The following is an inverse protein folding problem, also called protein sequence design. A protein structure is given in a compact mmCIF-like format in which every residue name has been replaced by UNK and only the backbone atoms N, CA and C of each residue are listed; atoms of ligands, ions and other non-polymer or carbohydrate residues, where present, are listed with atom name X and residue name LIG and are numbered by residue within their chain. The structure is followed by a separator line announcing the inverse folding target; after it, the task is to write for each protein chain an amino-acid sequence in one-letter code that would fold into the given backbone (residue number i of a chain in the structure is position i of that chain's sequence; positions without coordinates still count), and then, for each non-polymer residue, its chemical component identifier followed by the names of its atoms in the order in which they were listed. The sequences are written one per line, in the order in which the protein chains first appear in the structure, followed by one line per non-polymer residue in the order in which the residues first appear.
data_IF_948190892550
#
_entry.id   IF_948190892550
#
_cell.length_a   1.000
_cell.length_b   1.000
_cell.length_c   1.000
_cell.angle_alpha   90.00
_cell.angle_beta   90.00
_cell.angle_gamma   90.00
#
_symmetry.space_group_name_H-M   'P 1'
#
loop_
_entity.id
_entity.type
_entity.pdbx_description
1 polymer ?
#
# COMPACT_ATOMS: atom_id res chain seq x y z
N UNK A 1 7.59 -29.05 -19.11
CA UNK A 1 6.62 -28.35 -18.65
C UNK A 1 5.56 -29.35 -18.90
N UNK A 2 4.76 -29.90 -18.24
CA UNK A 2 2.82 -30.72 -18.36
C UNK A 2 2.18 -30.07 -19.14
N UNK A 3 1.19 -30.79 -19.79
CA UNK A 3 0.21 -29.97 -20.31
C UNK A 3 -0.97 -29.19 -19.56
N UNK A 4 -1.08 -29.82 -18.31
CA UNK A 4 -1.67 -28.83 -16.84
C UNK A 4 -0.96 -27.73 -16.30
N UNK A 5 0.31 -27.40 -16.81
CA UNK A 5 1.08 -26.43 -16.57
C UNK A 5 0.58 -25.69 -17.13
N UNK A 6 1.01 -25.79 -18.44
CA UNK A 6 0.74 -24.98 -19.83
C UNK A 6 -0.74 -24.41 -19.91
N UNK A 7 -1.82 -25.39 -19.43
CA UNK A 7 -2.95 -24.42 -19.24
C UNK A 7 -3.32 -23.95 -18.45
N UNK A 8 -2.46 -23.74 -17.14
CA UNK A 8 -2.62 -23.07 -15.98
C UNK A 8 -1.68 -21.60 -16.61
N UNK A 9 -0.59 -21.81 -16.67
CA UNK A 9 -0.25 -19.91 -17.19
C UNK A 9 -0.92 -19.71 -18.20
N UNK A 10 -1.85 -20.62 -19.46
CA UNK A 10 -2.83 -19.72 -20.15
C UNK A 10 -3.75 -19.38 -19.36
N UNK A 11 -4.28 -19.77 -18.20
CA UNK A 11 -5.38 -19.25 -17.50
C UNK A 11 -4.58 -17.72 -16.37
N UNK A 12 -3.17 -18.37 -16.04
CA UNK A 12 -2.93 -16.67 -15.50
C UNK A 12 -2.84 -15.74 -16.66
N UNK A 13 -2.34 -15.85 -18.05
CA UNK A 13 -1.91 -15.02 -18.78
C UNK A 13 -3.49 -14.32 -18.77
N UNK A 14 -4.47 -14.99 -19.05
CA UNK A 14 -5.56 -13.91 -19.21
C UNK A 14 -6.82 -13.35 -18.30
N UNK A 15 -6.31 -13.93 -16.77
CA UNK A 15 -6.48 -13.26 -15.99
C UNK A 15 -5.80 -12.24 -15.49
N UNK A 16 -3.96 -12.20 -15.70
CA UNK A 16 -3.44 -10.76 -15.72
C UNK A 16 -3.79 -9.93 -16.68
N UNK A 17 -4.54 -9.79 -17.98
CA UNK A 17 -5.12 -9.06 -18.49
C UNK A 17 -6.02 -8.74 -17.98
N UNK A 18 -7.06 -9.15 -17.65
CA UNK A 18 -8.26 -8.14 -17.03
C UNK A 18 -7.92 -7.68 -15.59
N UNK A 19 -6.93 -8.06 -15.18
CA UNK A 19 -6.33 -7.42 -14.07
C UNK A 19 -5.17 -6.06 -14.29
N UNK A 20 -4.97 -6.49 -15.33
CA UNK A 20 -4.05 -5.04 -16.12
C UNK A 20 -5.41 -3.77 -16.07
N UNK A 21 -6.64 -4.47 -16.68
CA UNK A 21 -7.32 -3.34 -17.21
C UNK A 21 -8.11 -2.36 -16.28
N UNK A 22 -8.29 -3.03 -15.07
CA UNK A 22 -9.44 -2.79 -13.99
C UNK A 22 -7.98 -2.24 -13.13
N UNK A 23 -6.68 -2.20 -13.36
CA UNK A 23 -5.82 -1.42 -12.35
C UNK A 23 -5.36 -0.43 -13.39
N UNK A 24 -5.69 0.09 -14.33
CA UNK A 24 -5.40 1.55 -15.33
C UNK A 24 -7.04 1.89 -15.33
N UNK A 25 -8.08 1.15 -14.77
CA UNK A 25 -9.06 2.04 -14.56
C UNK A 25 -9.24 2.67 -12.90
N UNK A 26 -8.63 1.86 -11.83
CA UNK A 26 -8.75 2.76 -10.83
C UNK A 26 -7.28 3.36 -10.80
N UNK A 27 -6.01 3.11 -11.49
CA UNK A 27 -5.42 3.90 -11.22
C UNK A 27 -5.52 5.45 -11.71
N UNK A 28 -6.29 5.81 -12.92
CA UNK A 28 -7.03 6.58 -13.75
C UNK A 28 -8.15 7.34 -12.58
N UNK A 29 -9.15 6.39 -12.33
CA UNK A 29 -9.87 7.00 -11.25
C UNK A 29 -9.34 8.32 -9.82
N UNK A 30 -7.78 7.61 -9.90
CA UNK A 30 -7.44 8.64 -8.70
C UNK A 30 -6.42 9.71 -9.25
N UNK A 31 -6.54 9.28 -10.50
CA UNK A 31 -5.69 10.71 -10.84
C UNK A 31 -6.01 12.05 -11.84
N UNK A 32 -6.14 11.35 -12.66
CA UNK A 32 -7.25 12.18 -13.84
C UNK A 32 -8.26 12.29 -14.43
N UNK A 33 -9.10 11.02 -14.01
CA UNK A 33 -10.60 10.85 -14.12
C UNK A 33 -11.31 12.14 -13.93
N UNK A 34 -12.68 12.55 -14.74
CA UNK A 34 -13.03 13.34 -14.26
C UNK A 34 -14.63 12.89 -13.12
N UNK A 35 -14.80 13.97 -12.22
CA UNK A 35 -15.15 13.36 -11.26
C UNK A 35 -17.03 12.79 -11.40
N UNK A 36 -17.20 13.04 -12.81
CA UNK A 36 -18.61 12.63 -12.98
C UNK A 36 -18.42 11.56 -13.65
N UNK A 37 -17.13 10.70 -13.85
CA UNK A 37 -17.44 9.48 -14.38
C UNK A 37 -17.04 8.81 -14.04
N UNK A 38 -17.85 8.48 -12.51
CA UNK A 38 -17.67 7.12 -11.72
C UNK A 38 -18.91 6.53 -12.15
N UNK A 39 -20.05 6.24 -12.63
CA UNK A 39 -21.06 5.73 -12.71
C UNK A 39 -20.39 4.37 -14.10
N UNK A 40 -19.87 5.05 -15.70
CA UNK A 40 -19.60 4.62 -16.76
C UNK A 40 -18.02 3.52 -16.39
N UNK A 41 -17.09 4.07 -15.06
CA UNK A 41 -16.29 3.15 -14.84
C UNK A 41 -16.50 2.02 -13.81
N UNK A 42 -17.76 2.22 -13.30
CA UNK A 42 -18.09 1.15 -12.23
C UNK A 42 -18.60 0.14 -13.20
N UNK A 43 -19.57 0.43 -14.20
CA UNK A 43 -20.18 -0.56 -15.18
C UNK A 43 -19.24 -1.12 -15.97
N UNK A 44 -18.21 -0.71 -16.26
CA UNK A 44 -16.86 -1.50 -16.74
C UNK A 44 -16.08 -2.45 -16.22
N UNK A 45 -15.92 -1.98 -14.68
CA UNK A 45 -15.47 -2.55 -13.40
C UNK A 45 -15.87 -3.57 -13.33
N UNK A 46 -17.26 -3.90 -13.34
CA UNK A 46 -18.18 -5.04 -12.84
C UNK A 46 -18.39 -6.05 -14.08
N UNK A 47 -17.97 -5.51 -15.02
CA UNK A 47 -18.02 -6.49 -15.90
C UNK A 47 -16.32 -7.50 -16.14
N UNK A 48 -15.93 -7.03 -16.16
CA UNK A 48 -14.31 -6.98 -15.95
C UNK A 48 -13.65 -8.51 -15.06
N UNK A 49 -14.46 -7.64 -13.50
CA UNK A 49 -14.15 -7.86 -12.94
C UNK A 49 -15.26 -9.40 -12.76
N UNK A 50 -16.27 -9.84 -13.44
CA UNK A 50 -17.34 -10.80 -13.35
C UNK A 50 -16.44 -11.91 -14.40
N UNK A 51 -16.18 -11.11 -14.94
CA UNK A 51 -15.17 -12.61 -15.74
C UNK A 51 -14.06 -13.27 -15.30
N UNK A 52 -12.96 -12.23 -14.75
CA UNK A 52 -12.35 -12.29 -13.53
C UNK A 52 -12.64 -13.82 -13.09
N UNK A 53 -13.43 -13.09 -11.93
CA UNK A 53 -13.97 -14.40 -11.42
C UNK A 53 -14.38 -15.11 -11.95
N UNK A 54 -15.42 -15.32 -12.99
CA UNK A 54 -16.12 -17.19 -13.73
C UNK A 54 -15.09 -17.30 -14.39
N UNK A 55 -13.38 -17.09 -14.38
CA UNK A 55 -12.51 -17.73 -15.36
C UNK A 55 -11.46 -18.38 -14.04
N UNK A 56 -11.88 -18.14 -12.88
CA UNK A 56 -10.93 -18.22 -11.93
C UNK A 56 -11.90 -19.52 -11.22
N UNK A 57 -13.16 -19.25 -10.85
CA UNK A 57 -14.23 -19.77 -9.80
C UNK A 57 -15.58 -20.60 -10.47
N UNK A 58 -14.43 -21.88 -11.32
CA UNK A 58 -16.07 -22.96 -12.30
C UNK A 58 -14.84 -24.25 -11.74
N UNK A 59 -15.59 -25.36 -12.29
CA UNK A 59 -15.24 -26.58 -12.10
C UNK A 59 -14.01 -26.90 -12.74
N UNK A 60 -13.80 -26.43 -13.87
CA UNK A 60 -12.66 -27.03 -14.97
C UNK A 60 -11.46 -26.05 -14.26
N UNK A 61 -11.38 -24.88 -13.71
CA UNK A 61 -10.23 -24.22 -13.26
C UNK A 61 -9.93 -25.31 -12.10
N UNK A 62 -10.87 -25.75 -10.81
CA UNK A 62 -10.91 -26.12 -10.02
C UNK A 62 -10.34 -28.00 -10.29
N UNK A 63 -10.11 -28.58 -11.50
CA UNK A 63 -9.62 -29.36 -11.98
C UNK A 63 -8.30 -29.44 -12.36
N UNK A 64 -8.42 -28.45 -13.21
CA UNK A 64 -7.42 -27.78 -13.62
C UNK A 64 -6.13 -27.98 -12.23
N UNK A 65 -6.36 -27.03 -11.30
CA UNK A 65 -5.37 -26.79 -10.16
C UNK A 65 -5.06 -28.06 -9.30
N UNK A 66 -5.79 -29.01 -9.21
CA UNK A 66 -5.82 -30.49 -8.72
C UNK A 66 -4.57 -31.08 -9.62
N UNK A 67 -4.61 -31.19 -10.48
CA UNK A 67 -4.16 -31.97 -11.51
C UNK A 67 -2.59 -31.21 -12.23
N UNK A 68 -2.99 -29.90 -11.84
CA UNK A 68 -1.01 -29.01 -11.86
C UNK A 68 -0.90 -28.93 -10.85
N UNK A 69 -1.12 -29.67 -9.37
CA UNK A 69 -0.58 -29.54 -8.08
C UNK A 69 0.24 -31.14 -8.32
N UNK A 70 -0.24 -31.85 -8.67
CA UNK A 70 0.44 -33.16 -9.17
C UNK A 70 1.87 -33.08 -10.29
N UNK A 71 1.58 -32.52 -11.21
CA UNK A 71 2.57 -31.88 -12.53
C UNK A 71 3.53 -31.19 -12.45
N UNK A 72 3.74 -30.32 -11.36
CA UNK A 72 4.82 -29.70 -11.20
C UNK A 72 5.48 -30.19 -10.79
N UNK A 73 6.70 -30.03 -11.56
CA UNK A 73 8.23 -30.39 -11.32
C UNK A 73 9.07 -29.20 -10.65
N UNK A 74 9.00 -28.09 -10.75
CA UNK A 74 9.65 -26.82 -10.12
C UNK A 74 9.09 -26.16 -8.97
N UNK A 75 10.17 -25.43 -8.24
CA UNK A 75 9.54 -24.38 -7.05
C UNK A 75 8.93 -23.83 -7.55
N UNK A 76 8.93 -22.61 -8.89
CA UNK A 76 7.86 -21.96 -9.41
C UNK A 76 6.50 -22.40 -10.01
N UNK A 77 6.60 -23.33 -10.66
CA UNK A 77 5.58 -24.24 -10.71
C UNK A 77 4.38 -24.49 -9.27
N UNK A 78 5.16 -25.04 -8.73
CA UNK A 78 4.73 -24.93 -7.26
C UNK A 78 4.07 -23.77 -6.51
N UNK A 79 4.70 -22.77 -6.62
CA UNK A 79 4.55 -21.47 -6.50
C UNK A 79 2.61 -20.73 -6.97
N UNK A 80 2.79 -21.09 -8.00
CA UNK A 80 2.15 -20.75 -9.04
C UNK A 80 0.36 -21.07 -8.90
N UNK A 81 0.84 -22.45 -8.63
CA UNK A 81 -0.46 -23.48 -8.19
C UNK A 81 -0.48 -23.02 -6.97
N UNK A 82 0.18 -22.59 -5.93
CA UNK A 82 -0.28 -22.74 -4.47
C UNK A 82 -1.37 -21.30 -4.37
N UNK A 83 -0.60 -20.44 -5.06
CA UNK A 83 -1.12 -19.09 -5.02
C UNK A 83 -2.39 -19.01 -6.10
N UNK A 84 -2.42 -19.44 -6.91
CA UNK A 84 -3.82 -19.18 -7.21
C UNK A 84 -5.07 -20.21 -6.54
N UNK A 85 -4.59 -21.43 -5.96
CA UNK A 85 -5.38 -22.24 -5.45
C UNK A 85 -5.89 -21.41 -4.01
N UNK A 86 -5.02 -21.03 -3.45
CA UNK A 86 -5.53 -20.26 -2.14
C UNK A 86 -6.30 -18.89 -2.95
N UNK A 87 -5.76 -17.98 -3.78
CA UNK A 87 -6.71 -17.35 -4.71
C UNK A 87 -8.63 -17.84 -4.73
N UNK A 88 -8.26 -19.04 -5.26
CA UNK A 88 -9.34 -19.62 -5.48
C UNK A 88 -10.22 -20.17 -4.73
N UNK A 89 -10.08 -20.59 -3.24
CA UNK A 89 -10.18 -21.32 -2.27
C UNK A 89 -10.59 -20.04 -1.22
N UNK A 90 -10.41 -18.89 -1.43
CA UNK A 90 -10.77 -17.68 -0.56
C UNK A 90 -12.10 -17.08 -1.29
N UNK A 91 -12.52 -16.96 -2.61
CA UNK A 91 -13.41 -16.22 -3.49
C UNK A 91 -14.25 -16.97 -3.65
N UNK A 92 -14.00 -18.67 -3.55
CA UNK A 92 -15.27 -19.58 -4.47
C UNK A 92 -16.02 -19.81 -2.87
N UNK A 93 -15.65 -19.89 -1.85
CA UNK A 93 -16.69 -19.77 -0.39
C UNK A 93 -17.18 -19.00 -0.38
N UNK A 94 -17.45 -17.70 -0.73
CA UNK A 94 -17.96 -16.81 -0.37
C UNK A 94 -19.06 -16.58 -1.45
N UNK A 95 -20.53 -16.34 -0.69
CA UNK A 95 -21.90 -16.63 -1.47
C UNK A 95 -21.98 -15.08 -2.49
N UNK A 96 -22.07 -15.74 -3.64
CA UNK A 96 -22.10 -14.34 -4.73
C UNK A 96 -22.85 -13.17 -4.47
N UNK A 97 -24.23 -13.35 -3.74
CA UNK A 97 -24.92 -12.03 -3.08
C UNK A 97 -24.29 -11.31 -1.87
N UNK A 98 -23.69 -12.64 -1.16
CA UNK A 98 -22.64 -11.22 0.17
C UNK A 98 -21.54 -10.83 -0.76
N UNK A 99 -20.96 -11.52 -1.24
CA UNK A 99 -19.68 -10.65 -2.00
C UNK A 99 -20.10 -9.80 -2.76
N UNK A 100 -21.61 -9.62 -3.83
CA UNK A 100 -21.81 -8.43 -4.59
C UNK A 100 -22.46 -7.36 -3.51
N UNK A 101 -23.29 -7.73 -2.40
CA UNK A 101 -23.57 -6.97 -1.65
C UNK A 101 -22.65 -6.32 -0.49
N UNK A 102 -21.68 -7.21 0.18
CA UNK A 102 -20.24 -6.38 0.66
C UNK A 102 -19.65 -5.41 -0.41
N UNK A 103 -19.06 -5.55 -1.52
CA UNK A 103 -18.85 -4.33 -2.55
C UNK A 103 -19.71 -3.34 -2.46
N UNK A 104 -20.80 -3.34 -2.79
CA UNK A 104 -21.90 -2.11 -2.85
C UNK A 104 -21.46 -1.73 -1.54
N UNK A 105 -21.83 -1.81 -0.20
CA UNK A 105 -21.25 -1.39 1.18
C UNK A 105 -20.55 -0.77 1.19
N UNK A 106 -19.17 -0.91 0.70
CA UNK A 106 -17.64 -0.59 0.97
C UNK A 106 -18.13 0.61 0.00
N UNK A 107 -18.20 0.72 -1.16
CA UNK A 107 -18.66 1.93 -1.78
C UNK A 107 -19.36 3.27 -1.91
N UNK A 108 -20.31 2.40 -0.95
CA UNK A 108 -21.41 3.35 -0.18
C UNK A 108 -21.26 4.43 0.75
N UNK A 109 -19.69 3.24 1.64
CA UNK A 109 -19.29 3.83 2.72
C UNK A 109 -18.21 4.98 2.62
N UNK A 110 -17.85 4.99 1.61
CA UNK A 110 -16.71 6.10 0.91
C UNK A 110 -17.27 7.73 1.53
N UNK A 111 -18.27 8.00 0.72
CA UNK A 111 -19.49 9.37 0.74
C UNK A 111 -20.09 9.36 1.94
N UNK A 112 -20.13 8.72 2.72
CA UNK A 112 -20.38 8.55 3.73
C UNK A 112 -19.29 8.88 5.18
N UNK A 113 -18.35 8.11 4.89
CA UNK A 113 -17.12 9.04 5.32
C UNK A 113 -16.70 10.16 5.08
N UNK A 114 -16.46 10.77 3.72
CA UNK A 114 -15.99 11.82 3.63
C UNK A 114 -17.00 12.95 4.64
N UNK A 115 -18.28 13.10 4.13
CA UNK A 115 -19.30 13.76 5.09
C UNK A 115 -18.82 13.39 6.79
N UNK A 116 -18.95 12.35 7.34
CA UNK A 116 -18.50 12.19 8.35
C UNK A 116 -17.61 12.62 9.32
N UNK A 117 -16.09 12.80 8.33
CA UNK A 117 -14.74 13.25 8.25
C UNK A 117 -15.00 14.58 8.17
N UNK A 118 -15.73 15.35 7.01
CA UNK A 118 -15.79 16.98 6.86
C UNK A 118 -16.84 17.41 8.07
N UNK A 119 -17.69 16.83 8.71
CA UNK A 119 -18.92 17.22 9.93
C UNK A 119 -18.30 16.99 11.26
N UNK A 120 -16.82 16.29 11.32
CA UNK A 120 -16.97 15.78 12.35
C UNK A 120 -18.23 15.11 13.28
N UNK A 121 -18.67 13.61 12.64
CA UNK A 121 -19.72 13.22 12.72
C UNK A 121 -19.77 12.09 12.81
N UNK A 122 -18.96 11.09 13.86
CA UNK A 122 -18.97 9.38 13.52
C UNK A 122 -20.50 8.83 13.40
N UNK A 123 -21.18 9.58 14.29
CA UNK A 123 -22.72 9.13 14.15
C UNK A 123 -23.36 8.64 12.63
N UNK A 124 -23.00 9.38 11.53
CA UNK A 124 -22.99 9.03 10.53
C UNK A 124 -22.02 7.83 9.69
N UNK A 125 -20.99 7.59 10.26
CA UNK A 125 -20.46 6.50 9.42
C UNK A 125 -20.36 4.99 9.83
N UNK A 126 -20.89 5.04 11.55
CA UNK A 126 -20.86 4.38 12.50
C UNK A 126 -22.06 2.55 12.20
N UNK A 127 -23.21 3.18 11.67
CA UNK A 127 -23.94 2.02 10.91
C UNK A 127 -23.40 1.11 9.52
N UNK A 128 -22.04 2.05 8.87
CA UNK A 128 -21.52 1.56 7.54
C UNK A 128 -20.31 0.49 8.33
N UNK A 129 -19.85 1.26 9.16
CA UNK A 129 -19.03 0.28 10.23
C UNK A 129 -19.28 -1.16 10.76
N UNK A 130 -19.94 -0.62 11.32
CA UNK A 130 -20.77 -1.97 11.54
C UNK A 130 -21.34 -3.07 11.09
N UNK A 131 -21.74 -2.65 9.65
CA UNK A 131 -21.99 -3.84 8.45
C UNK A 131 -20.90 -4.36 8.02
N UNK A 132 -19.61 -3.43 7.68
CA UNK A 132 -18.48 -3.83 7.32
C UNK A 132 -17.31 -4.75 8.14
N UNK A 133 -17.81 -4.58 9.69
CA UNK A 133 -17.44 -5.69 10.78
C UNK A 133 -18.40 -6.80 10.61
N UNK A 134 -19.40 -6.61 10.53
CA UNK A 134 -20.34 -7.80 10.26
C UNK A 134 -19.96 -8.87 9.62
N UNK A 135 -19.54 -8.45 8.18
CA UNK A 135 -19.81 -9.01 7.04
C UNK A 135 -18.12 -9.28 6.67
N UNK A 136 -17.19 -8.85 7.58
CA UNK A 136 -15.79 -9.18 7.49
C UNK A 136 -15.55 -10.55 8.37
N UNK A 137 -16.36 -10.39 9.72
CA UNK A 137 -16.56 -11.46 10.50
C UNK A 137 -16.81 -12.80 9.57
N UNK A 138 -17.90 -12.75 8.95
CA UNK A 138 -18.65 -13.35 7.91
C UNK A 138 -17.62 -14.49 7.29
N UNK A 139 -17.28 -13.42 6.52
CA UNK A 139 -16.10 -13.53 5.71
C UNK A 139 -14.96 -14.49 5.79
N UNK A 140 -14.59 -14.12 7.45
CA UNK A 140 -13.26 -14.98 7.91
C UNK A 140 -13.98 -16.36 8.45
N UNK A 141 -15.21 -16.58 8.43
CA UNK A 141 -15.78 -17.99 8.94
C UNK A 141 -15.86 -18.64 7.70
N UNK A 142 -16.10 -18.02 6.73
CA UNK A 142 -16.48 -18.61 5.24
C UNK A 142 -14.58 -19.03 4.73
N UNK A 143 -13.86 -18.44 4.85
CA UNK A 143 -11.98 -18.82 4.67
C UNK A 143 -12.02 -20.21 5.37
N UNK A 144 -12.23 -19.97 7.14
CA UNK A 144 -11.56 -20.76 7.56
C UNK A 144 -12.29 -20.60 9.22
N UNK A 145 -13.48 -21.58 8.86
CA UNK A 145 -14.37 -21.63 10.19
C UNK A 145 -13.91 -21.78 11.89
N UNK A 146 -12.98 -22.55 11.48
CA UNK A 146 -12.18 -23.27 13.11
C UNK A 146 -11.01 -22.10 13.32
N UNK A 147 -10.40 -20.97 12.64
CA UNK A 147 -9.47 -19.92 12.77
C UNK A 147 -9.93 -18.95 13.48
N UNK A 148 -9.05 -18.08 14.79
CA UNK A 148 -9.46 -16.90 15.15
C UNK A 148 -9.56 -15.93 13.84
N UNK A 149 -10.64 -15.29 13.74
CA UNK A 149 -11.22 -14.89 12.52
C UNK A 149 -10.55 -13.07 12.17
N UNK A 150 -9.91 -12.98 13.10
CA UNK A 150 -9.00 -11.54 13.03
C UNK A 150 -7.85 -12.39 12.14
N UNK A 151 -7.04 -13.27 12.66
CA UNK A 151 -5.70 -13.51 11.89
C UNK A 151 -6.10 -14.45 10.44
N UNK A 152 -7.46 -14.85 10.45
CA UNK A 152 -7.70 -15.29 9.57
C UNK A 152 -7.69 -14.14 8.16
N UNK A 153 -8.45 -12.71 8.94
CA UNK A 153 -7.95 -11.15 8.03
C UNK A 153 -7.04 -10.78 8.00
N UNK A 154 -6.02 -11.50 8.23
CA UNK A 154 -4.33 -10.47 8.77
C UNK A 154 -3.81 -11.68 7.63
N UNK A 155 -3.66 -12.85 7.38
CA UNK A 155 -3.22 -13.81 6.73
C UNK A 155 -3.55 -13.03 5.22
N UNK A 156 -4.61 -12.29 4.70
CA UNK A 156 -5.13 -12.26 3.54
C UNK A 156 -3.72 -10.93 3.07
N UNK A 157 -3.04 -10.25 4.12
CA UNK A 157 -2.15 -8.77 4.07
C UNK A 157 -0.42 -9.34 4.01
N UNK A 158 -0.12 -10.37 5.34
CA UNK A 158 1.03 -11.06 6.30
C UNK A 158 0.33 -12.78 5.67
N UNK A 159 1.15 -13.49 5.24
CA UNK A 159 0.75 -14.58 5.26
C UNK A 159 1.55 -15.38 6.19
N UNK A 160 1.03 -16.18 7.16
CA UNK A 160 1.60 -16.82 8.59
C UNK A 160 1.47 -15.27 9.52
N UNK A 161 1.19 -14.56 9.91
CA UNK A 161 1.02 -13.51 10.78
C UNK A 161 0.14 -14.08 11.58
N UNK A 162 0.67 -14.05 13.11
CA UNK A 162 -0.69 -14.52 13.88
C UNK A 162 -0.54 -13.73 14.94
N UNK A 163 -1.90 -13.51 15.76
CA UNK A 163 -1.95 -12.14 16.85
C UNK A 163 -1.03 -12.27 18.13
N UNK A 164 -0.47 -13.76 18.46
CA UNK A 164 0.73 -13.88 19.39
C UNK A 164 1.79 -13.28 18.86
N UNK A 165 2.61 -13.32 17.47
CA UNK A 165 3.86 -12.25 16.61
C UNK A 165 3.38 -10.88 17.20
N UNK A 166 2.40 -10.69 16.67
CA UNK A 166 1.76 -9.19 16.85
C UNK A 166 1.68 -8.77 18.35
N UNK A 167 1.38 -9.23 19.15
CA UNK A 167 1.21 -9.14 20.55
C UNK A 167 2.52 -9.01 20.84
N UNK A 168 3.68 -10.02 20.48
CA UNK A 168 5.41 -9.59 20.91
C UNK A 168 5.77 -8.62 20.57
N UNK A 169 5.80 -8.67 19.08
CA UNK A 169 5.90 -7.13 18.72
C UNK A 169 5.88 -6.19 19.51
N UNK A 170 4.74 -5.82 19.35
CA UNK A 170 3.81 -4.38 19.72
C UNK A 170 4.47 -4.22 21.56
N UNK A 171 4.22 -5.23 22.09
CA UNK A 171 4.72 -5.12 23.64
C UNK A 171 6.30 -4.46 23.43
N UNK A 172 7.27 -4.91 22.95
CA UNK A 172 8.46 -4.98 22.48
C UNK A 172 8.83 -3.16 22.34
N UNK A 173 7.74 -3.35 21.24
CA UNK A 173 7.53 -1.67 20.85
C UNK A 173 7.17 -0.82 21.69
N UNK A 174 6.22 -0.67 22.44
CA UNK A 174 5.81 0.02 23.41
C UNK A 174 7.01 0.20 24.66
N UNK A 175 7.12 -1.16 25.15
CA UNK A 175 8.29 -0.97 26.62
C UNK A 175 9.99 -0.12 25.99
N UNK A 176 9.88 -0.06 24.85
CA UNK A 176 10.85 0.61 24.10
C UNK A 176 10.79 2.05 23.76
N UNK A 177 9.54 2.44 23.14
CA UNK A 177 9.34 3.54 22.40
C UNK A 177 9.22 4.91 23.20
N UNK A 178 8.07 4.32 23.91
CA UNK A 178 7.43 5.19 24.90
C UNK A 178 8.61 5.59 26.30
N UNK A 179 9.64 4.99 26.23
CA UNK A 179 10.47 5.97 27.37
C UNK A 179 11.48 6.64 26.59
N UNK A 180 11.71 6.23 25.18
CA UNK A 180 12.53 6.78 24.64
C UNK A 180 11.98 8.15 24.17
N UNK A 181 10.76 8.26 23.60
CA UNK A 181 10.10 9.60 23.71
C UNK A 181 9.80 10.46 24.53
N UNK A 182 10.16 10.14 25.96
CA UNK A 182 9.57 10.65 27.32
C UNK A 182 11.34 11.41 27.54
N UNK A 183 12.28 10.00 27.26
CA UNK A 183 13.78 10.90 27.43
C UNK A 183 14.14 11.97 26.11
N UNK A 184 13.33 11.68 25.10
CA UNK A 184 13.97 13.11 24.09
C UNK A 184 13.06 14.03 24.25
N UNK A 185 11.91 14.04 25.17
CA UNK A 185 10.68 15.24 25.37
C UNK A 185 11.92 15.85 26.49
N UNK A 186 12.25 15.17 27.57
CA UNK A 186 12.54 15.46 28.69
C UNK A 186 14.22 16.00 28.91
N UNK A 187 15.16 15.33 27.77
CA UNK A 187 16.10 15.66 27.78
C UNK A 187 16.92 15.96 25.96
N UNK A 188 15.88 15.98 25.22
CA UNK A 188 16.21 16.25 23.85
C UNK A 188 16.79 17.32 23.69
N UNK A 189 17.80 18.01 22.50
CA UNK A 189 17.68 19.12 22.05
C UNK A 189 16.85 19.87 21.02
N UNK A 190 16.67 21.23 21.10
CA UNK A 190 15.32 21.55 20.05
C UNK A 190 16.10 21.71 18.76
N UNK A 191 15.27 21.20 17.73
CA UNK A 191 15.49 20.88 16.28
C UNK A 191 14.62 22.12 16.23
N UNK A 192 15.91 23.09 15.36
CA UNK A 192 14.82 24.30 14.33
C UNK A 192 14.19 23.48 13.14
N UNK A 193 12.67 24.13 13.27
CA UNK A 193 11.78 23.41 12.28
C UNK A 193 11.17 24.42 11.31
N UNK A 194 11.55 26.05 11.47
CA UNK A 194 10.64 27.16 11.18
C UNK A 194 10.70 27.19 9.52
N UNK A 195 11.61 26.81 9.09
CA UNK A 195 11.64 26.39 7.61
C UNK A 195 10.75 25.76 6.90
N UNK A 196 10.85 24.53 7.60
CA UNK A 196 9.85 23.64 6.95
C UNK A 196 8.27 23.92 6.45
N UNK A 197 7.67 24.93 7.31
CA UNK A 197 6.72 25.55 6.97
C UNK A 197 7.01 26.86 6.00
N UNK A 198 7.07 27.06 5.11
CA UNK A 198 7.46 28.18 3.82
C UNK A 198 5.66 27.87 2.55
N UNK A 199 6.56 28.66 2.16
CA UNK A 199 5.92 29.11 0.49
C UNK A 199 7.07 28.06 -0.42
N UNK A 200 6.80 26.77 -0.59
CA UNK A 200 7.18 26.07 -1.61
C UNK A 200 6.56 25.76 -3.03
N UNK A 201 7.46 26.55 -4.12
CA UNK A 201 6.85 26.38 -5.49
C UNK A 201 6.77 25.01 -6.16
N UNK A 202 5.50 24.90 -6.14
CA UNK A 202 5.24 23.12 -6.86
C UNK A 202 6.06 22.67 -8.13
N UNK A 203 6.17 23.82 -8.96
CA UNK A 203 7.66 23.56 -10.06
C UNK A 203 9.10 23.30 -9.55
N UNK A 204 9.18 23.72 -8.54
CA UNK A 204 10.22 23.29 -8.11
C UNK A 204 10.29 22.32 -7.48
N UNK A 205 9.18 21.68 -6.30
CA UNK A 205 8.91 20.60 -5.70
C UNK A 205 8.98 19.59 -7.11
N UNK A 206 8.63 19.67 -8.03
CA UNK A 206 8.33 18.36 -8.93
C UNK A 206 9.73 18.34 -9.90
N UNK A 207 10.58 19.25 -9.66
CA UNK A 207 12.30 18.76 -9.99
C UNK A 207 12.83 18.41 -8.65
N UNK A 208 12.21 18.51 -7.94
CA UNK A 208 12.78 17.00 -6.21
C UNK A 208 12.41 16.22 -7.01
N UNK A 209 11.23 16.30 -6.96
CA UNK A 209 10.76 14.79 -7.54
C UNK A 209 11.10 13.72 -8.50
N UNK A 210 11.52 14.79 -9.65
CA UNK A 210 12.31 14.24 -10.72
C UNK A 210 13.70 13.75 -10.43
N UNK A 211 14.79 14.19 -9.35
CA UNK A 211 15.66 14.36 -8.85
C UNK A 211 15.33 13.15 -8.01
N UNK A 212 14.95 12.81 -7.58
CA UNK A 212 14.53 11.77 -6.37
C UNK A 212 14.45 10.20 -7.36
N UNK A 213 13.66 10.05 -8.32
CA UNK A 213 13.44 9.22 -9.03
C UNK A 213 14.65 8.94 -9.87
N UNK A 214 15.37 9.87 -10.17
CA UNK A 214 16.97 10.17 -10.57
C UNK A 214 17.54 9.12 -9.73
N UNK A 215 18.04 9.88 -8.77
CA UNK A 215 18.74 8.88 -7.58
C UNK A 215 18.70 7.51 -6.93
N UNK A 216 17.06 7.11 -7.26
CA UNK A 216 16.91 5.46 -6.93
C UNK A 216 16.76 4.86 -8.25
N UNK A 217 17.40 5.46 -9.66
CA UNK A 217 17.35 5.04 -10.55
C UNK A 217 16.20 4.26 -11.40
N UNK A 218 14.99 5.22 -11.02
CA UNK A 218 13.52 4.75 -11.33
C UNK A 218 13.92 5.29 -13.36
N UNK A 219 13.41 4.36 -13.88
CA UNK A 219 13.44 4.67 -15.29
C UNK A 219 12.48 5.48 -16.13
N UNK A 220 12.33 6.84 -16.54
CA UNK A 220 10.99 7.38 -16.94
C UNK A 220 10.41 6.31 -18.07
N UNK A 221 11.07 5.53 -18.97
CA UNK A 221 10.21 4.73 -19.74
C UNK A 221 9.74 3.42 -18.89
N UNK A 222 9.99 3.26 -17.95
CA UNK A 222 9.40 2.10 -17.30
C UNK A 222 8.27 2.55 -15.72
N UNK A 223 8.83 4.02 -15.26
CA UNK A 223 8.16 4.13 -13.99
C UNK A 223 7.57 6.04 -14.73
N UNK A 224 6.26 6.08 -14.25
CA UNK A 224 5.69 7.32 -14.35
C UNK A 224 4.77 7.62 -12.82
N UNK A 225 5.24 9.04 -12.84
CA UNK A 225 4.87 9.96 -11.59
C UNK A 225 3.80 10.92 -11.76
N UNK A 226 2.39 10.38 -11.15
CA UNK A 226 1.26 11.17 -11.23
C UNK A 226 0.94 12.00 -10.17
N UNK A 227 -0.35 12.86 -10.06
CA UNK A 227 -0.62 13.49 -9.00
C UNK A 227 -1.90 12.49 -8.58
N UNK A 228 -1.91 12.74 -7.24
CA UNK A 228 -3.18 12.23 -6.32
C UNK A 228 -3.25 12.81 -4.88
N UNK A 229 -4.84 12.37 -4.64
CA UNK A 229 -4.55 13.16 -2.95
C UNK A 229 -4.10 12.48 -2.04
N UNK A 230 -4.40 11.43 -2.41
CA UNK A 230 -3.23 10.19 -1.47
C UNK A 230 -2.34 9.48 -2.39
N UNK A 231 -0.85 9.47 -2.04
CA UNK A 231 0.38 8.67 -2.65
C UNK A 231 -0.43 7.38 -2.13
N UNK A 232 0.22 6.88 -3.56
CA UNK A 232 0.18 5.48 -4.03
C UNK A 232 0.94 4.94 -5.29
N UNK A 233 1.25 3.53 -4.96
CA UNK A 233 1.85 2.81 -6.28
C UNK A 233 1.10 1.92 -6.44
N UNK A 234 0.76 1.68 -8.07
CA UNK A 234 0.55 0.84 -8.58
C UNK A 234 1.45 -0.30 -9.91
N UNK A 235 1.72 -1.37 -10.01
CA UNK A 235 2.17 -2.58 -10.87
C UNK A 235 1.04 -2.60 -11.56
N UNK A 236 1.29 -2.31 -12.71
CA UNK A 236 0.81 -3.03 -14.06
C UNK A 236 1.45 -4.65 -14.60
N UNK A 237 2.40 -4.28 -14.58
CA UNK A 237 3.62 -5.49 -15.29
C UNK A 237 5.26 -4.54 -14.57
N UNK A 238 6.00 -5.67 -14.65
CA UNK A 238 7.29 -5.01 -13.99
C UNK A 238 8.19 -4.29 -14.94
N UNK A 239 7.56 -3.62 -16.00
CA UNK A 239 7.58 -2.62 -17.16
C UNK A 239 6.97 -1.40 -17.14
N UNK A 240 6.12 -1.58 -16.49
CA UNK A 240 4.75 -0.43 -16.30
C UNK A 240 4.82 -0.49 -14.76
N UNK A 241 5.37 0.67 -14.32
CA UNK A 241 4.96 0.90 -12.39
C UNK A 241 4.46 2.48 -12.70
N UNK A 242 3.74 2.74 -11.78
CA UNK A 242 3.05 4.38 -11.56
C UNK A 242 3.03 4.66 -9.99
N UNK A 243 3.72 5.59 -9.53
CA UNK A 243 4.16 6.18 -8.51
C UNK A 243 2.89 7.62 -8.45
N UNK A 244 2.48 7.51 -7.21
CA UNK A 244 1.99 9.02 -7.07
C UNK A 244 2.25 9.82 -5.91
N UNK A 245 2.33 11.64 -6.05
CA UNK A 245 2.17 12.07 -4.92
C UNK A 245 1.08 13.50 -5.13
N UNK A 246 1.45 14.18 -3.87
CA UNK A 246 0.60 15.37 -3.42
C UNK A 246 1.56 16.13 -3.05
N UNK A 247 1.72 17.48 -3.82
CA UNK A 247 2.21 18.18 -3.96
C UNK A 247 1.71 19.55 -2.77
N UNK A 248 2.21 19.46 -1.50
CA UNK A 248 1.83 20.75 -0.80
C UNK A 248 2.08 22.30 -1.06
N UNK A 249 1.86 23.05 -0.65
CA UNK A 249 2.32 24.43 -1.22
C UNK A 249 3.02 25.05 -0.06
N UNK A 250 2.65 24.38 1.19
CA UNK A 250 3.44 24.80 2.48
C UNK A 250 4.24 23.96 3.21
N UNK A 251 4.45 22.75 2.62
CA UNK A 251 5.17 21.41 3.10
C UNK A 251 6.17 20.62 1.71
N UNK A 252 6.91 20.55 1.15
CA UNK A 252 7.91 20.22 0.18
C UNK A 252 8.29 19.16 0.44
N UNK A 253 8.86 18.74 2.25
CA UNK A 253 9.34 17.24 2.65
C UNK A 253 8.30 16.27 2.66
N UNK A 254 7.16 16.95 2.42
CA UNK A 254 6.10 15.38 2.25
C UNK A 254 6.14 15.06 0.93
N UNK A 255 5.91 15.66 -0.34
CA UNK A 255 6.12 15.41 -1.23
C UNK A 255 7.56 14.54 -1.25
N UNK A 256 8.43 14.92 -0.95
CA UNK A 256 10.19 14.34 -0.96
C UNK A 256 10.08 12.88 -0.76
N UNK A 257 9.37 13.03 0.65
CA UNK A 257 9.48 11.36 1.36
C UNK A 257 8.36 11.29 0.32
N UNK A 258 7.31 11.20 -0.02
CA UNK A 258 6.30 10.53 -0.30
C UNK A 258 6.90 9.88 -1.67
N UNK A 259 7.60 10.60 -2.92
CA UNK A 259 8.32 10.16 -3.77
C UNK A 259 9.29 9.35 -3.10
N UNK A 260 10.18 9.29 -2.47
CA UNK A 260 11.26 8.26 -1.96
C UNK A 260 10.38 7.10 -1.49
N UNK A 261 9.38 7.16 -0.89
CA UNK A 261 8.59 6.38 -0.12
C UNK A 261 7.77 5.34 -1.79
N UNK A 262 7.06 5.70 -2.61
CA UNK A 262 6.74 5.39 -3.34
C UNK A 262 7.41 4.71 -4.24
N UNK A 263 8.85 5.27 -4.67
CA UNK A 263 10.06 4.79 -5.42
C UNK A 263 10.53 3.47 -4.77
N UNK A 264 10.58 3.34 -3.90
CA UNK A 264 11.02 2.08 -3.10
C UNK A 264 10.14 0.88 -3.59
N UNK A 265 8.47 1.07 -3.23
CA UNK A 265 7.50 0.43 -3.62
C UNK A 265 7.79 -0.12 -5.01
N UNK A 266 8.55 1.11 -6.08
CA UNK A 266 8.30 0.76 -7.44
C UNK A 266 10.02 0.19 -7.87
N UNK A 267 10.69 0.27 -7.05
CA UNK A 267 11.89 -0.39 -7.24
C UNK A 267 12.11 -1.74 -7.02
N UNK A 268 11.33 -2.04 -5.55
CA UNK A 268 10.66 -3.96 -5.90
C UNK A 268 9.79 -4.54 -6.97
N UNK A 269 8.70 -3.71 -7.65
CA UNK A 269 8.00 -4.00 -8.71
C UNK A 269 9.04 -4.63 -9.89
N UNK A 270 9.52 -3.14 -10.08
CA UNK A 270 10.59 -2.93 -11.42
C UNK A 270 11.80 -4.22 -11.49
N UNK A 271 12.28 -4.82 -10.32
CA UNK A 271 13.58 -5.97 -10.09
C UNK A 271 12.76 -7.11 -9.72
N UNK A 272 10.87 -7.66 -10.13
CA UNK A 272 11.22 -8.82 -9.89
C UNK A 272 11.51 -9.72 -11.13
N UNK A 273 11.99 -11.04 -11.03
CA UNK A 273 12.43 -12.15 -11.77
C UNK A 273 11.79 -11.64 -13.33
N UNK A 274 12.12 -11.65 -14.34
CA UNK A 274 11.32 -11.92 -15.93
C UNK A 274 10.65 -13.15 -16.07
N UNK A 275 11.41 -13.98 -14.90
CA UNK A 275 10.80 -15.28 -15.29
C UNK A 275 9.31 -16.03 -14.52
N UNK A 276 8.67 -14.50 -13.87
CA UNK A 276 7.35 -14.73 -13.33
C UNK A 276 6.49 -14.00 -13.93
N UNK A 277 6.37 -12.98 -14.80
CA UNK A 277 6.02 -12.38 -15.91
C UNK A 277 4.55 -13.24 -16.23
N UNK A 278 3.39 -12.38 -15.95
CA UNK A 278 1.92 -12.68 -15.77
C UNK A 278 1.78 -14.13 -15.32
N UNK A 279 2.09 -14.78 -14.53
CA UNK A 279 2.02 -15.89 -13.16
C UNK A 279 1.49 -15.06 -11.71
N UNK A 280 0.74 -15.82 -11.10
CA UNK A 280 0.30 -15.60 -10.11
C UNK A 280 1.57 -15.15 -8.93
N UNK A 281 2.31 -15.28 -9.45
CA UNK A 281 4.06 -14.62 -8.38
C UNK A 281 4.31 -13.66 -9.00
N UNK A 282 4.15 -13.05 -10.08
CA UNK A 282 4.39 -11.79 -10.05
C UNK A 282 4.36 -11.01 -8.86
N UNK A 283 5.13 -10.00 -9.38
CA UNK A 283 4.62 -8.99 -7.74
C UNK A 283 5.54 -9.36 -6.78
N UNK A 284 5.22 -7.89 -5.54
CA UNK A 284 5.49 -8.24 -3.95
C UNK A 284 4.78 -9.34 -3.76
N UNK A 285 6.06 -10.00 -2.37
CA UNK A 285 5.13 -11.26 -1.87
C UNK A 285 4.40 -11.05 -0.72
N UNK A 286 4.12 -9.85 -0.21
CA UNK A 286 3.38 -9.59 0.89
C UNK A 286 3.62 -8.10 1.42
N UNK A 287 2.43 -7.30 1.79
CA UNK A 287 2.31 -6.26 2.56
C UNK A 287 3.47 -5.72 2.91
N UNK A 288 3.89 -6.49 4.46
CA UNK A 288 5.23 -6.18 4.61
C UNK A 288 6.73 -6.11 4.12
N UNK A 289 6.40 -7.12 3.50
CA UNK A 289 7.79 -7.54 2.25
C UNK A 289 7.83 -5.81 1.42
N UNK A 290 6.63 -5.72 0.76
CA UNK A 290 6.24 -4.27 0.01
C UNK A 290 6.75 -2.98 0.52
N UNK A 291 5.98 -3.09 2.02
CA UNK A 291 6.12 -1.62 2.92
C UNK A 291 7.82 -1.66 3.35
N UNK A 292 8.44 -3.29 3.62
CA UNK A 292 9.94 -2.87 4.03
C UNK A 292 10.58 -2.04 3.00
N UNK A 293 10.44 -2.15 2.01
CA UNK A 293 11.32 -1.66 0.66
C UNK A 293 10.88 -0.19 0.66
N UNK A 294 9.20 0.60 0.75
CA UNK A 294 9.39 1.89 0.64
C UNK A 294 9.97 2.56 1.71
N UNK A 295 9.71 1.63 3.43
CA UNK A 295 10.66 2.34 3.76
C UNK A 295 12.00 2.46 4.10
N UNK A 296 12.53 1.24 3.67
CA UNK A 296 14.15 1.34 3.55
C UNK A 296 14.25 2.48 2.54
N UNK A 297 13.65 2.68 1.64
CA UNK A 297 14.33 4.04 0.75
C UNK A 297 14.02 5.49 0.97
N UNK A 298 12.64 5.58 1.70
CA UNK A 298 11.81 6.31 2.48
C UNK A 298 12.91 6.94 3.75
N UNK A 299 13.51 6.06 4.61
CA UNK A 299 13.69 6.20 6.01
C UNK A 299 15.29 5.95 6.21
N UNK A 300 16.08 4.69 5.85
CA UNK A 300 17.23 4.08 6.16
C UNK A 300 18.21 4.61 5.01
N UNK A 301 17.38 5.40 4.01
CA UNK A 301 18.51 5.64 3.03
C UNK A 301 18.28 7.06 2.75
N UNK A 302 16.35 7.73 2.46
CA UNK A 302 16.71 8.82 1.92
C UNK A 302 15.56 10.03 3.82
N UNK A 303 15.84 9.53 4.32
CA UNK A 303 16.38 10.43 5.70
C UNK A 303 17.67 10.57 6.46
N UNK A 304 18.15 9.56 5.76
CA UNK A 304 19.97 9.62 6.15
C UNK A 304 20.86 10.28 6.23
N UNK A 305 21.78 11.01 6.93
CA UNK A 305 22.74 12.17 6.52
C UNK A 305 23.48 12.11 5.23
N UNK A 306 24.13 11.11 4.30
CA UNK A 306 24.68 10.72 3.46
C UNK A 306 23.41 11.52 2.61
N UNK A 307 22.23 10.93 2.30
CA UNK A 307 21.34 11.44 1.26
C UNK A 307 20.99 12.61 1.37
N UNK A 308 20.75 13.15 2.60
CA UNK A 308 20.72 15.01 2.78
C UNK A 308 22.02 15.70 2.01
N UNK A 309 23.17 15.13 2.30
CA UNK A 309 23.73 15.78 1.94
C UNK A 309 24.09 15.29 0.18
N UNK A 310 23.57 14.38 -0.44
CA UNK A 310 23.53 14.64 -1.89
C UNK A 310 22.50 15.28 -2.59
N UNK A 311 21.24 15.55 -1.65
CA UNK A 311 20.64 15.81 -2.26
C UNK A 311 20.21 17.42 -1.75
N UNK A 312 21.54 18.39 -1.22
CA UNK A 312 21.13 19.75 -0.43
C UNK A 312 21.24 20.40 -1.44
N UNK A 313 22.63 20.14 -2.36
CA UNK A 313 22.97 21.16 -3.48
C UNK A 313 22.08 21.65 -4.39
N UNK A 314 21.42 20.56 -4.91
CA UNK A 314 19.39 20.43 -5.41
C UNK A 314 18.91 21.25 -5.06
N UNK A 315 18.21 21.11 -3.40
CA UNK A 315 17.69 22.15 -2.90
C UNK A 315 17.82 23.21 -2.22
N UNK A 316 19.02 23.36 -2.40
CA UNK A 316 19.51 25.12 -2.94
C UNK A 316 19.47 25.91 -3.70
N UNK A 317 19.64 25.06 -5.41
CA UNK A 317 19.15 25.21 -6.38
C UNK A 317 17.83 25.87 -6.56
N UNK A 318 16.96 25.00 -6.07
CA UNK A 318 15.65 25.09 -6.86
C UNK A 318 15.12 26.27 -5.43
N UNK A 319 15.55 25.87 -4.12
CA UNK A 319 15.20 27.09 -3.26
C UNK A 319 15.39 28.11 -2.39
N UNK A 320 16.93 28.90 -2.85
CA UNK A 320 17.52 29.89 -2.73
C UNK A 320 17.36 30.99 -1.83
N UNK A 321 16.14 31.29 -1.61
CA UNK A 321 15.20 32.00 -0.61
C UNK A 321 14.91 31.24 0.75
N UNK A 322 14.16 29.92 -0.01
CA UNK A 322 13.28 29.71 1.35
C UNK A 322 14.62 28.88 2.31
N UNK A 323 15.94 28.38 1.85
CA UNK A 323 16.99 27.69 2.61
C UNK A 323 18.00 28.76 2.81
N UNK A 324 18.27 30.03 2.47
CA UNK A 324 19.16 31.37 2.58
C UNK A 324 20.11 30.84 3.84
N UNK A 325 19.96 30.32 5.16
CA UNK A 325 20.14 30.27 6.21
C UNK A 325 19.97 29.32 6.96
N UNK A 326 19.63 28.00 6.31
CA UNK A 326 19.59 27.02 6.84
C UNK A 326 20.47 25.58 5.92
N UNK A 327 21.26 25.33 6.45
CA UNK A 327 22.15 24.03 6.52
C UNK A 327 21.89 22.53 6.30
N UNK A 328 22.75 21.80 5.74
CA UNK A 328 22.36 20.67 5.39
C UNK A 328 22.40 19.99 6.99
N UNK A 329 22.59 20.13 7.63
CA UNK A 329 22.67 19.58 8.83
C UNK A 329 21.37 19.93 9.64
N UNK A 330 20.96 21.21 9.46
CA UNK A 330 19.39 21.66 9.94
C UNK A 330 18.41 20.81 9.68
N UNK A 331 18.54 20.50 8.47
CA UNK A 331 17.52 19.97 7.13
C UNK A 331 17.57 18.41 7.86
N UNK A 332 19.01 17.58 7.78
CA UNK A 332 18.67 16.18 8.43
C UNK A 332 17.89 15.78 9.87
N UNK A 333 18.31 17.15 10.63
CA UNK A 333 17.62 17.00 12.01
C UNK A 333 15.90 17.34 11.69
N UNK A 334 15.90 18.30 10.49
CA UNK A 334 14.24 18.43 10.89
C UNK A 334 13.81 17.39 10.51
N UNK A 335 13.82 16.77 9.47
CA UNK A 335 13.32 15.59 8.92
C UNK A 335 13.42 14.43 9.45
N UNK A 336 14.01 14.05 10.61
CA UNK A 336 14.54 13.05 11.59
C UNK A 336 13.96 13.56 13.08
N UNK A 337 13.51 14.68 13.41
CA UNK A 337 12.44 14.97 14.23
C UNK A 337 11.64 13.66 14.65
N UNK A 338 11.55 13.60 16.28
CA UNK A 338 10.86 12.63 16.71
C UNK A 338 9.46 13.19 17.83
N UNK A 339 8.14 13.48 17.49
CA UNK A 339 7.18 14.39 18.10
C UNK A 339 5.76 13.61 18.34
N UNK A 340 4.91 13.53 19.19
CA UNK A 340 4.18 12.85 18.86
C UNK A 340 2.49 13.87 18.23
N UNK A 341 2.29 13.28 17.39
CA UNK A 341 1.20 13.73 16.61
C UNK A 341 -0.10 12.51 16.77
N UNK A 342 -0.95 13.69 15.64
CA UNK A 342 -2.25 12.50 15.77
C UNK A 342 -2.86 11.89 14.64
N UNK A 343 -2.06 12.34 13.10
CA UNK A 343 -2.02 12.11 12.39
C UNK A 343 -0.91 10.75 11.70
N UNK A 344 -1.67 9.50 11.26
CA UNK A 344 -0.80 8.05 11.00
C UNK A 344 0.21 8.74 9.72
N UNK A 345 -0.21 9.51 9.17
CA UNK A 345 0.74 9.31 7.65
C UNK A 345 1.40 10.49 7.96
N UNK A 346 1.08 10.99 9.12
CA UNK A 346 2.30 12.69 9.66
C UNK A 346 3.76 11.92 10.02
N UNK A 347 2.91 10.94 11.10
CA UNK A 347 3.86 10.40 12.09
C UNK A 347 5.56 10.21 11.90
N UNK A 348 6.54 10.77 12.86
CA UNK A 348 7.74 10.32 12.34
C UNK A 348 8.14 8.70 12.65
N UNK A 349 9.37 8.30 11.92
CA UNK A 349 9.74 6.83 12.68
C UNK A 349 9.91 6.27 13.78
N UNK A 350 9.73 7.40 14.80
CA UNK A 350 9.71 6.53 16.22
C UNK A 350 8.25 6.42 16.47
N UNK A 351 7.10 7.38 16.26
CA UNK A 351 5.88 7.19 16.98
C UNK A 351 4.73 6.71 15.69
N UNK A 352 5.37 6.07 14.24
CA UNK A 352 4.50 5.99 13.68
C UNK A 352 4.44 4.20 14.08
N UNK A 353 4.79 3.83 14.85
CA UNK A 353 4.49 2.27 14.92
C UNK A 353 3.57 2.41 16.15
N UNK A 354 3.20 3.04 17.03
CA UNK A 354 2.33 3.40 17.77
C UNK A 354 0.92 3.97 17.43
N UNK A 355 1.12 4.10 16.34
CA UNK A 355 -0.82 4.54 15.86
C UNK A 355 -0.76 3.33 15.21
N UNK A 356 -0.18 2.26 14.63
CA UNK A 356 -0.45 1.20 14.40
C UNK A 356 -0.74 0.44 15.16
N UNK A 357 -0.42 0.47 16.36
CA UNK A 357 -0.81 -0.64 17.56
C UNK A 357 -2.27 -0.35 17.77
N UNK A 358 -2.58 0.80 18.07
CA UNK A 358 -3.98 1.53 18.55
C UNK A 358 -4.72 0.63 17.32
N UNK A 359 -4.54 0.51 16.44
CA UNK A 359 -5.78 0.05 15.16
C UNK A 359 -5.67 -1.00 15.32
N UNK A 360 -4.73 -2.01 15.69
CA UNK A 360 -4.48 -3.15 15.82
C UNK A 360 -5.20 -3.79 16.83
N UNK A 361 -5.07 -3.13 17.79
CA UNK A 361 -6.34 -2.84 19.23
C UNK A 361 -7.15 -3.40 19.26
N UNK A 362 -7.80 -1.75 18.29
CA UNK A 362 -9.21 -1.86 18.32
C UNK A 362 -9.87 -2.50 16.70
N UNK A 363 -9.39 -3.06 15.87
CA UNK A 363 -9.17 -4.25 14.94
C UNK A 363 -9.58 -5.45 15.44
N UNK A 364 -8.72 -5.95 16.37
CA UNK A 364 -8.64 -7.18 17.04
C UNK A 364 -10.09 -6.93 17.95
N UNK A 365 -10.40 -6.21 18.76
CA UNK A 365 -11.47 -6.29 19.78
C UNK A 365 -12.99 -5.95 18.26
N UNK A 366 -12.93 -5.35 17.48
CA UNK A 366 -14.12 -5.28 16.48
C UNK A 366 -14.40 -6.77 16.41
N UNK A 367 -13.11 -7.41 15.35
CA UNK A 367 -13.76 -8.84 14.78
C UNK A 367 -13.72 -9.72 15.45
N UNK A 368 -12.69 -9.71 16.92
CA UNK A 368 -13.73 -10.95 17.87
C UNK A 368 -14.44 -11.19 18.92
N UNK A 369 -15.33 -9.60 18.28
CA UNK A 369 -16.74 -9.38 19.02
C UNK A 369 -16.47 -8.88 20.83
#
# INVERSE_FOLDING_TARGET
MKESIVRLRALEKQRFAYRYALNVVDFDAETVAPEGSADGRAEACEVLSRADFDLLVNDNTAALLRQAAQDAETEQERAEVRELQRAYDQISKIPADEYAAFTKLTQQSIPAWVKAKRTNDFSVFAPYLEKIVTARRAQAHYFAPNRDPYEVLLDQYEHGLTIAQCDEFFATLRETIVPLLADIRDHGTPIRTDFLDQDWPIDAQRKVSEKIMQLWGLDPAHCYLAESEHPFTTEFWRGDVRITTHYMPRDMFSNLYSVAHEGGHALYELNIDPAYDYTAVTGGATMGIHESQSRLFENYVGRSRAFVHCLYPTLRELFPTQLTDVTEDEIWRAVNRAEPGLIRTEADELTYALHIMVRYEIEKALIQG
#
